data_IF_696300963702
#
_entry.id   IF_696300963702
#
_cell.length_a   1.000
_cell.length_b   1.000
_cell.length_c   1.000
_cell.angle_alpha   90.00
_cell.angle_beta   90.00
_cell.angle_gamma   90.00
#
_symmetry.space_group_name_H-M   'P 1'
#
loop_
_entity.id
_entity.type
_entity.pdbx_description
1 polymer ?
#
# COMPACT_ATOMS: atom_id res chain seq x y z
N UNK A 1 99.27 -37.83 15.17
CA UNK A 1 101.39 -37.87 14.86
C UNK A 1 101.40 -37.86 12.93
N UNK A 2 103.03 -37.41 12.89
CA UNK A 2 103.45 -37.51 11.52
C UNK A 2 103.39 -38.53 11.49
N UNK A 3 103.44 -39.29 10.14
CA UNK A 3 103.40 -40.74 9.76
C UNK A 3 105.22 -40.63 10.11
N UNK A 4 105.51 -41.80 11.03
CA UNK A 4 106.76 -42.50 11.18
C UNK A 4 106.90 -43.49 10.40
N UNK A 5 108.05 -43.57 9.72
CA UNK A 5 108.58 -45.11 8.88
C UNK A 5 109.75 -45.79 9.53
N UNK A 6 109.54 -47.31 9.38
CA UNK A 6 110.60 -47.71 9.50
C UNK A 6 112.00 -47.16 9.18
N UNK A 7 113.00 -47.16 9.01
CA UNK A 7 114.33 -46.67 8.25
C UNK A 7 114.81 -48.27 8.34
N UNK A 8 115.01 -48.50 7.27
CA UNK A 8 115.73 -50.06 6.39
C UNK A 8 117.09 -50.43 6.29
N UNK A 9 117.60 -48.88 6.64
CA UNK A 9 118.84 -49.12 6.60
C UNK A 9 119.41 -48.46 5.03
N UNK A 10 120.88 -48.50 5.16
CA UNK A 10 121.37 -48.61 3.30
C UNK A 10 121.79 -49.44 2.89
N UNK A 11 121.88 -50.52 3.86
CA UNK A 11 122.13 -51.89 3.15
C UNK A 11 121.70 -53.25 4.35
N UNK A 12 122.00 -53.88 3.66
CA UNK A 12 121.44 -55.29 4.34
C UNK A 12 122.23 -55.63 5.62
N UNK A 13 121.68 -55.98 6.75
CA UNK A 13 123.25 -56.37 7.80
C UNK A 13 123.53 -55.30 8.25
N UNK A 14 123.43 -53.76 8.16
CA UNK A 14 124.64 -52.72 8.05
C UNK A 14 125.00 -51.94 9.41
N UNK A 15 123.93 -52.48 10.27
CA UNK A 15 123.44 -51.08 11.21
C UNK A 15 123.22 -49.87 11.07
N UNK A 16 122.80 -49.69 10.19
CA UNK A 16 122.05 -48.11 9.76
C UNK A 16 120.76 -48.31 9.60
N UNK A 17 119.70 -48.80 10.17
CA UNK A 17 118.49 -49.14 10.08
C UNK A 17 117.88 -49.12 11.65
N UNK A 18 116.56 -49.13 11.59
CA UNK A 18 115.98 -49.21 12.66
C UNK A 18 116.31 -50.72 13.57
N UNK A 19 116.30 -50.43 14.85
CA UNK A 19 116.28 -51.53 15.87
C UNK A 19 114.70 -52.46 15.74
N UNK A 20 114.31 -53.61 15.94
CA UNK A 20 113.25 -54.14 16.24
C UNK A 20 112.28 -53.57 16.76
N UNK A 21 113.29 -52.59 17.60
CA UNK A 21 112.26 -51.99 19.16
C UNK A 21 111.59 -50.23 18.06
N UNK A 22 112.67 -50.03 17.79
CA UNK A 22 112.72 -48.44 17.39
C UNK A 22 111.33 -49.19 16.05
N UNK A 23 111.48 -49.90 15.25
CA UNK A 23 110.50 -49.85 14.18
C UNK A 23 109.15 -50.35 14.80
N UNK A 24 109.10 -51.03 15.74
CA UNK A 24 107.83 -51.71 16.53
C UNK A 24 107.55 -50.65 16.92
N UNK A 25 108.16 -49.87 17.93
CA UNK A 25 107.66 -48.21 18.58
C UNK A 25 106.57 -47.66 17.38
N UNK A 26 107.67 -47.32 16.33
CA UNK A 26 107.05 -46.85 15.01
C UNK A 26 105.64 -47.19 14.57
N UNK A 27 105.30 -48.40 14.57
CA UNK A 27 104.23 -49.20 13.59
C UNK A 27 103.59 -49.21 14.70
N UNK A 28 103.37 -49.33 15.98
CA UNK A 28 102.83 -49.08 17.00
C UNK A 28 102.19 -48.09 16.86
N UNK A 29 103.15 -46.75 16.96
CA UNK A 29 102.46 -45.36 17.59
C UNK A 29 101.51 -44.47 15.66
N UNK A 30 101.30 -45.33 14.56
CA UNK A 30 101.13 -45.50 13.66
C UNK A 30 99.48 -45.80 13.69
N UNK A 31 100.11 -47.44 14.25
CA UNK A 31 98.47 -47.85 14.59
C UNK A 31 97.54 -47.41 15.72
N UNK A 32 98.33 -47.30 16.80
CA UNK A 32 97.27 -46.50 18.00
C UNK A 32 96.65 -45.12 17.13
N UNK A 33 97.67 -44.01 16.02
CA UNK A 33 96.64 -43.05 15.99
C UNK A 33 95.62 -43.33 14.70
N UNK A 34 95.73 -44.43 13.84
CA UNK A 34 94.64 -44.81 13.34
C UNK A 34 93.30 -45.41 14.39
N UNK A 35 93.74 -46.40 15.18
CA UNK A 35 92.28 -47.05 16.46
C UNK A 35 91.80 -45.63 16.72
N UNK A 36 92.47 -44.72 17.24
CA UNK A 36 92.33 -43.18 18.35
C UNK A 36 91.30 -42.87 17.01
N UNK A 37 91.79 -42.45 15.92
CA UNK A 37 91.40 -41.49 15.20
C UNK A 37 89.53 -41.85 14.75
N UNK A 38 89.96 -43.54 13.64
CA UNK A 38 89.17 -43.91 13.28
C UNK A 38 88.22 -45.40 14.48
N UNK A 39 88.24 -45.00 15.54
CA UNK A 39 88.03 -45.80 15.85
C UNK A 39 87.95 -45.29 18.01
N UNK A 40 88.24 -46.47 18.78
CA UNK A 40 87.78 -45.58 19.81
C UNK A 40 88.94 -46.53 21.03
N UNK A 41 90.36 -46.34 20.26
CA UNK A 41 91.26 -46.95 20.69
C UNK A 41 91.68 -48.63 20.70
N UNK A 42 90.84 -49.48 21.03
CA UNK A 42 90.79 -51.04 20.88
C UNK A 42 90.22 -51.25 19.36
N UNK A 43 89.26 -51.00 19.02
CA UNK A 43 88.57 -51.28 17.49
C UNK A 43 88.40 -50.32 16.91
N UNK A 44 88.40 -50.26 15.45
CA UNK A 44 88.13 -49.57 14.20
C UNK A 44 86.57 -49.21 14.06
N UNK A 45 86.00 -48.28 14.60
CA UNK A 45 84.55 -48.12 14.41
C UNK A 45 84.20 -47.59 13.19
N UNK A 46 84.96 -47.67 12.38
CA UNK A 46 84.30 -47.50 10.55
C UNK A 46 84.10 -48.86 9.75
N UNK A 47 82.85 -49.30 9.24
CA UNK A 47 82.91 -50.16 8.52
C UNK A 47 82.99 -49.96 7.12
N UNK A 48 83.36 -50.92 5.98
CA UNK A 48 83.09 -50.61 4.67
C UNK A 48 82.78 -51.79 3.83
N UNK A 49 82.42 -52.94 4.62
CA UNK A 49 82.08 -54.02 4.42
C UNK A 49 80.94 -54.32 3.44
N UNK A 50 81.10 -54.34 2.20
CA UNK A 50 79.40 -54.70 1.44
C UNK A 50 79.03 -53.52 1.58
N UNK A 51 79.06 -52.20 0.88
CA UNK A 51 78.38 -51.28 0.87
C UNK A 51 77.28 -51.29 -0.76
N UNK A 52 76.18 -51.09 -0.28
CA UNK A 52 74.83 -51.20 -1.18
C UNK A 52 75.65 -49.92 -2.32
N UNK A 53 74.92 -49.91 -3.50
CA UNK A 53 74.79 -48.81 -4.32
C UNK A 53 74.46 -47.85 -3.74
N UNK A 54 75.09 -46.71 -4.12
CA UNK A 54 73.95 -45.50 -3.43
C UNK A 54 74.35 -45.10 -1.66
N UNK A 55 74.68 -45.96 -1.12
CA UNK A 55 74.78 -46.10 0.53
C UNK A 55 75.97 -44.91 0.67
N UNK A 56 75.34 -43.98 2.08
CA UNK A 56 76.50 -43.52 2.35
C UNK A 56 77.28 -43.70 4.03
N UNK A 57 78.24 -43.81 4.45
CA UNK A 57 78.72 -43.72 5.83
C UNK A 57 77.52 -43.45 6.85
N UNK A 58 77.16 -43.67 7.50
CA UNK A 58 76.19 -43.27 8.18
C UNK A 58 76.64 -43.48 9.72
N UNK A 59 76.47 -42.80 11.08
CA UNK A 59 77.05 -42.92 12.48
C UNK A 59 75.90 -43.43 12.64
N UNK A 60 75.57 -44.55 13.46
CA UNK A 60 74.42 -45.25 14.39
C UNK A 60 74.06 -45.27 15.30
N UNK A 61 74.83 -44.44 15.86
CA UNK A 61 75.16 -44.27 17.67
C UNK A 61 76.34 -44.63 18.48
N UNK A 62 76.83 -45.90 17.34
CA UNK A 62 78.33 -46.61 17.72
C UNK A 62 79.35 -46.64 16.86
N UNK A 63 78.98 -46.79 15.68
CA UNK A 63 79.90 -47.33 14.44
C UNK A 63 79.79 -46.45 13.33
N UNK A 64 80.14 -46.02 11.95
CA UNK A 64 79.71 -45.55 11.07
C UNK A 64 79.72 -46.78 9.97
N UNK A 65 78.63 -47.11 9.34
CA UNK A 65 77.93 -48.34 8.24
C UNK A 65 77.66 -47.83 7.33
N UNK A 66 77.58 -48.50 6.32
CA UNK A 66 76.59 -48.19 5.13
C UNK A 66 75.67 -48.41 5.53
N UNK A 67 74.77 -47.25 5.02
CA UNK A 67 73.62 -47.15 5.32
C UNK A 67 72.87 -46.77 4.18
N UNK A 68 71.54 -46.49 3.83
CA UNK A 68 70.49 -45.63 3.65
C UNK A 68 70.75 -44.56 3.92
N UNK A 69 70.52 -42.76 3.30
CA UNK A 69 70.16 -41.89 3.96
C UNK A 69 68.73 -41.38 3.91
N UNK A 70 68.67 -41.91 5.06
CA UNK A 70 66.91 -41.83 5.14
C UNK A 70 66.28 -41.00 6.01
N UNK A 71 67.06 -39.61 6.05
CA UNK A 71 66.82 -38.31 7.09
C UNK A 71 66.82 -37.31 6.57
N UNK A 72 65.65 -36.08 6.61
CA UNK A 72 66.24 -34.97 6.14
C UNK A 72 65.89 -34.20 7.70
N UNK A 73 67.59 -33.86 7.85
CA UNK A 73 67.74 -33.18 8.90
C UNK A 73 67.38 -31.38 8.94
N UNK A 74 67.33 -31.03 7.94
CA UNK A 74 66.79 -29.72 7.56
C UNK A 74 65.87 -29.38 5.82
N UNK A 75 65.67 -28.36 5.36
CA UNK A 75 64.75 -28.45 4.61
C UNK A 75 65.59 -28.39 3.23
N UNK A 76 64.52 -29.51 2.08
CA UNK A 76 65.02 -29.84 1.21
C UNK A 76 65.63 -28.67 0.06
N UNK A 77 66.56 -28.19 -0.37
CA UNK A 77 66.65 -27.40 -1.32
C UNK A 77 67.43 -28.33 -2.61
N UNK A 78 66.25 -27.81 -3.60
CA UNK A 78 66.49 -28.67 -4.65
C UNK A 78 67.00 -28.24 -5.99
N UNK A 79 68.02 -26.76 -5.13
CA UNK A 79 69.07 -26.15 -6.22
C UNK A 79 68.71 -26.14 -7.74
N UNK A 80 67.13 -25.66 -8.25
CA UNK A 80 67.28 -26.07 -9.02
C UNK A 80 66.45 -27.37 -10.09
N UNK A 81 66.53 -28.47 -9.15
CA UNK A 81 66.03 -29.92 -9.77
C UNK A 81 65.00 -30.26 -9.51
N UNK A 82 63.95 -30.94 -9.99
CA UNK A 82 62.65 -31.35 -9.81
C UNK A 82 62.49 -32.79 -8.13
N UNK A 83 61.28 -32.87 -7.53
CA UNK A 83 60.80 -33.76 -7.21
C UNK A 83 60.17 -34.71 -7.65
N UNK A 84 60.36 -35.24 -9.01
CA UNK A 84 60.12 -36.66 -9.84
C UNK A 84 60.21 -37.83 -9.23
N UNK A 85 59.17 -38.88 -10.05
CA UNK A 85 58.99 -40.09 -9.80
C UNK A 85 59.04 -40.90 -10.84
N UNK A 86 59.85 -42.00 -10.96
CA UNK A 86 60.26 -42.97 -12.50
C UNK A 86 59.57 -43.94 -12.36
N UNK A 87 59.10 -44.30 -13.84
CA UNK A 87 58.21 -45.53 -13.66
C UNK A 87 56.62 -45.95 -13.01
N UNK A 88 56.06 -44.84 -13.28
CA UNK A 88 54.96 -44.48 -12.98
C UNK A 88 54.50 -44.77 -11.09
N UNK A 89 55.71 -44.16 -10.43
CA UNK A 89 55.46 -44.97 -9.29
C UNK A 89 54.60 -42.91 -8.17
N UNK A 90 54.11 -43.16 -7.42
CA UNK A 90 53.72 -42.17 -6.21
C UNK A 90 54.61 -41.35 -6.12
N UNK A 91 54.67 -40.39 -5.75
CA UNK A 91 55.00 -39.58 -4.57
C UNK A 91 54.28 -39.09 -3.62
N UNK A 92 54.64 -39.89 -2.26
CA UNK A 92 53.65 -39.85 -0.86
C UNK A 92 54.25 -38.64 -0.40
N UNK A 93 53.79 -37.36 -0.14
CA UNK A 93 53.81 -36.44 0.79
C UNK A 93 52.43 -36.46 1.89
N UNK A 94 53.16 -37.06 3.01
CA UNK A 94 52.48 -37.58 3.47
C UNK A 94 52.70 -37.58 5.17
N UNK A 95 52.40 -36.25 6.28
CA UNK A 95 52.87 -35.63 7.49
C UNK A 95 52.54 -36.92 7.83
N UNK A 96 53.37 -37.00 9.62
CA UNK A 96 52.34 -38.12 10.62
C UNK A 96 51.15 -37.27 11.35
N UNK A 97 50.37 -38.03 11.70
CA UNK A 97 49.26 -38.17 12.66
C UNK A 97 48.44 -36.48 11.78
N UNK A 98 48.02 -35.94 12.38
CA UNK A 98 47.32 -34.82 12.18
C UNK A 98 48.07 -33.24 11.56
N UNK A 99 49.65 -33.28 11.22
CA UNK A 99 50.07 -32.76 10.47
C UNK A 99 49.83 -32.39 9.17
N UNK A 100 50.26 -30.76 8.89
CA UNK A 100 49.67 -30.58 7.45
C UNK A 100 50.89 -30.59 6.69
N UNK A 101 49.82 -30.74 5.01
CA UNK A 101 50.96 -30.62 3.91
C UNK A 101 50.57 -29.23 3.59
N UNK A 102 51.92 -28.30 3.37
CA UNK A 102 51.38 -27.17 2.86
C UNK A 102 51.99 -27.09 1.38
N UNK A 103 51.94 -26.14 0.73
CA UNK A 103 52.13 -25.25 -0.60
C UNK A 103 52.41 -24.10 -0.89
N UNK A 104 53.88 -23.56 -0.51
CA UNK A 104 53.97 -22.18 -0.40
C UNK A 104 55.02 -21.43 -1.35
N UNK A 105 54.03 -20.47 -2.25
CA UNK A 105 54.67 -19.66 -3.13
C UNK A 105 54.78 -18.15 -3.20
N UNK A 106 55.57 -17.31 -3.53
CA UNK A 106 55.40 -15.92 -3.23
C UNK A 106 54.99 -15.60 -2.03
N UNK A 107 54.94 -16.10 -0.86
CA UNK A 107 54.48 -16.03 0.42
C UNK A 107 53.33 -15.93 0.58
N UNK A 108 52.60 -16.95 -0.06
CA UNK A 108 51.18 -17.94 0.31
C UNK A 108 51.63 -19.12 0.15
N UNK A 109 50.79 -19.74 1.35
CA UNK A 109 50.64 -20.71 1.77
C UNK A 109 49.32 -21.85 1.75
N UNK A 110 49.06 -22.67 0.91
CA UNK A 110 48.17 -23.59 0.47
C UNK A 110 48.48 -24.44 1.60
N UNK A 111 46.99 -24.83 2.15
CA UNK A 111 47.39 -26.12 3.00
C UNK A 111 46.32 -26.96 3.22
N UNK A 112 46.63 -28.56 3.20
CA UNK A 112 46.21 -29.49 3.07
C UNK A 112 45.93 -30.40 4.89
N UNK A 113 44.68 -29.53 5.35
CA UNK A 113 44.59 -30.02 7.01
C UNK A 113 44.48 -31.46 7.48
N UNK A 114 45.58 -31.74 7.58
CA UNK A 114 45.50 -33.58 8.26
C UNK A 114 44.30 -33.50 9.73
N UNK A 115 43.88 -32.05 10.55
CA UNK A 115 43.10 -32.28 11.46
C UNK A 115 41.39 -32.57 10.84
N UNK A 116 41.29 -31.01 9.88
CA UNK A 116 39.58 -31.53 9.48
C UNK A 116 39.61 -31.92 7.92
N UNK A 117 40.52 -32.18 7.43
CA UNK A 117 40.46 -32.45 5.89
C UNK A 117 40.04 -31.54 5.19
N UNK A 118 40.06 -30.62 5.52
CA UNK A 118 39.75 -29.14 4.74
C UNK A 118 40.99 -29.12 3.75
N UNK A 119 40.98 -28.14 2.83
CA UNK A 119 41.98 -27.88 1.89
C UNK A 119 41.59 -26.50 1.80
N UNK A 120 42.57 -25.68 2.02
CA UNK A 120 42.58 -24.17 1.94
C UNK A 120 43.64 -23.71 0.84
N UNK A 121 42.93 -22.57 -0.09
CA UNK A 121 43.91 -22.04 -0.89
C UNK A 121 42.98 -20.85 -0.68
N UNK A 122 44.34 -19.95 0.33
CA UNK A 122 43.76 -18.36 0.66
C UNK A 122 43.82 -17.24 -0.06
N UNK A 123 44.03 -17.79 -1.30
CA UNK A 123 44.18 -16.77 -2.60
C UNK A 123 42.80 -17.29 -3.42
N UNK A 124 43.93 -17.62 -5.18
CA UNK A 124 42.96 -17.79 -6.40
C UNK A 124 43.16 -19.52 -6.30
N UNK A 125 42.25 -20.09 -7.22
CA UNK A 125 42.20 -21.57 -7.55
C UNK A 125 42.02 -21.56 -9.16
N UNK A 126 43.07 -21.80 -9.94
CA UNK A 126 42.63 -21.74 -11.23
C UNK A 126 42.51 -23.31 -11.56
N UNK A 127 41.37 -24.05 -11.92
CA UNK A 127 41.09 -25.65 -12.37
C UNK A 127 40.04 -25.59 -13.26
N UNK A 128 40.17 -26.47 -14.24
CA UNK A 128 38.96 -27.26 -15.34
C UNK A 128 38.10 -28.17 -14.62
N UNK A 129 36.83 -27.77 -14.17
CA UNK A 129 36.02 -28.43 -13.61
C UNK A 129 35.08 -29.08 -15.09
N UNK A 130 34.98 -28.90 -16.28
CA UNK A 130 34.01 -29.09 -17.49
C UNK A 130 34.44 -30.71 -18.10
N UNK A 131 33.13 -31.10 -18.03
CA UNK A 131 32.85 -32.51 -18.36
C UNK A 131 32.22 -32.88 -19.82
N UNK A 132 32.28 -33.55 -21.11
CA UNK A 132 31.87 -33.55 -22.09
C UNK A 132 30.48 -33.97 -21.84
N UNK A 133 29.94 -34.39 -20.86
CA UNK A 133 28.38 -34.52 -20.96
C UNK A 133 28.18 -34.73 -19.50
N UNK A 134 26.83 -34.76 -18.71
CA UNK A 134 26.84 -35.08 -17.52
C UNK A 134 26.89 -36.09 -16.95
N UNK A 135 26.96 -37.24 -17.49
CA UNK A 135 27.03 -38.69 -17.02
C UNK A 135 28.35 -38.95 -16.97
N UNK A 136 29.49 -38.13 -17.37
CA UNK A 136 30.91 -37.83 -17.00
C UNK A 136 31.37 -37.12 -16.05
N UNK A 137 30.70 -36.33 -15.28
CA UNK A 137 30.58 -36.13 -14.02
C UNK A 137 30.56 -36.84 -13.18
N UNK A 138 31.39 -36.63 -11.73
CA UNK A 138 31.17 -37.02 -10.86
C UNK A 138 30.11 -37.83 -10.46
N UNK A 139 29.57 -38.67 -9.78
CA UNK A 139 28.32 -39.12 -9.30
C UNK A 139 28.00 -38.24 -8.02
N UNK A 140 26.27 -37.74 -8.39
CA UNK A 140 25.89 -36.86 -6.93
C UNK A 140 25.84 -37.68 -5.63
N UNK A 141 25.58 -39.07 -5.73
CA UNK A 141 25.91 -39.93 -4.36
C UNK A 141 27.10 -40.42 -3.93
N UNK A 142 27.92 -39.88 -4.44
CA UNK A 142 29.54 -39.81 -3.62
C UNK A 142 30.40 -38.40 -3.75
N UNK A 143 29.76 -37.27 -4.30
CA UNK A 143 30.70 -36.04 -4.59
C UNK A 143 29.28 -35.06 -4.15
N UNK A 144 28.34 -35.18 -3.13
CA UNK A 144 27.70 -33.82 -2.75
C UNK A 144 28.21 -32.66 -2.87
N UNK A 145 28.17 -31.49 -3.04
CA UNK A 145 28.60 -30.29 -3.32
C UNK A 145 29.45 -30.04 -4.40
N UNK A 146 30.00 -31.17 -5.29
CA UNK A 146 29.94 -30.86 -6.49
C UNK A 146 29.87 -29.82 -8.01
N UNK A 147 30.48 -28.79 -7.57
CA UNK A 147 29.98 -27.74 -8.68
C UNK A 147 30.69 -27.70 -10.16
N UNK A 148 29.89 -28.03 -11.05
CA UNK A 148 30.86 -28.51 -12.38
C UNK A 148 30.15 -27.87 -14.09
N UNK A 149 30.62 -27.32 -15.37
CA UNK A 149 29.75 -27.25 -16.28
C UNK A 149 29.95 -28.95 -17.38
N UNK A 150 29.56 -28.39 -18.24
CA UNK A 150 29.17 -29.26 -19.54
C UNK A 150 29.34 -28.78 -20.63
N UNK A 151 30.85 -29.20 -21.41
CA UNK A 151 30.91 -28.66 -22.82
C UNK A 151 29.50 -28.64 -23.79
N UNK A 152 29.52 -27.46 -23.83
CA UNK A 152 28.14 -27.26 -25.14
C UNK A 152 26.70 -27.35 -24.10
N UNK A 153 26.52 -27.22 -22.80
CA UNK A 153 25.64 -26.89 -21.75
C UNK A 153 25.79 -25.23 -21.16
N UNK A 154 24.52 -24.81 -21.43
CA UNK A 154 24.75 -23.45 -20.88
C UNK A 154 23.94 -23.33 -19.40
N UNK A 155 24.33 -24.44 -18.67
CA UNK A 155 23.76 -24.71 -17.13
C UNK A 155 24.67 -25.13 -16.21
N UNK A 156 25.73 -24.26 -15.50
CA UNK A 156 26.26 -25.20 -14.62
C UNK A 156 25.28 -25.86 -13.50
N UNK A 157 26.58 -26.74 -12.92
CA UNK A 157 25.47 -27.88 -12.18
C UNK A 157 26.45 -27.81 -11.46
N UNK A 158 25.24 -28.46 -9.53
CA UNK A 158 25.88 -28.60 -8.61
C UNK A 158 25.28 -30.14 -8.40
N UNK A 159 26.09 -31.59 -7.72
CA UNK A 159 25.72 -32.11 -6.94
C UNK A 159 25.27 -32.02 -5.82
N UNK A 160 23.50 -32.39 -5.39
CA UNK A 160 23.23 -32.02 -3.66
C UNK A 160 22.11 -33.13 -3.84
N UNK A 161 21.86 -33.56 -2.49
CA UNK A 161 20.60 -34.52 -2.24
C UNK A 161 19.48 -33.47 -1.80
N UNK A 162 18.61 -33.75 -2.66
CA UNK A 162 17.10 -33.42 -2.04
C UNK A 162 16.48 -34.10 -1.49
N UNK A 163 16.04 -34.33 -0.26
CA UNK A 163 14.99 -34.80 0.50
C UNK A 163 13.56 -34.29 0.75
N UNK A 164 13.41 -32.74 0.03
CA UNK A 164 11.80 -32.66 0.36
C UNK A 164 11.92 -32.16 -1.66
N UNK A 165 10.83 -33.08 -1.06
CA UNK A 165 9.92 -33.05 -2.93
C UNK A 165 11.11 -33.97 -3.36
N UNK A 166 11.88 -35.43 -3.25
CA UNK A 166 11.83 -36.28 -3.47
C UNK A 166 12.69 -36.85 -4.45
N UNK A 167 14.04 -35.62 -5.21
CA UNK A 167 14.72 -36.52 -6.42
C UNK A 167 16.04 -36.96 -5.96
N UNK A 168 15.98 -36.93 -4.54
CA UNK A 168 17.45 -37.61 -4.13
C UNK A 168 19.06 -36.81 -4.61
N UNK A 169 19.62 -38.12 -4.37
CA UNK A 169 21.09 -37.44 -5.15
C UNK A 169 20.89 -36.83 -6.50
N UNK A 170 21.19 -35.70 -7.21
CA UNK A 170 20.92 -35.43 -8.53
C UNK A 170 21.82 -34.21 -8.59
N UNK A 171 22.10 -34.33 -10.21
CA UNK A 171 23.05 -33.28 -10.37
C UNK A 171 22.03 -32.04 -10.77
N UNK A 172 21.98 -31.06 -9.99
CA UNK A 172 20.89 -29.61 -9.86
C UNK A 172 21.88 -29.03 -10.78
N UNK A 173 20.56 -28.06 -11.98
CA UNK A 173 20.91 -27.38 -12.71
C UNK A 173 21.25 -25.57 -12.28
N UNK A 174 22.09 -25.08 -11.81
CA UNK A 174 21.89 -23.86 -11.41
C UNK A 174 21.82 -22.28 -13.08
N UNK A 175 20.54 -21.70 -12.30
CA UNK A 175 19.92 -20.85 -12.97
C UNK A 175 21.31 -19.64 -13.48
N UNK A 176 21.39 -19.18 -14.30
CA UNK A 176 22.41 -18.19 -15.09
C UNK A 176 21.71 -17.15 -15.80
N UNK A 177 22.30 -15.99 -16.10
CA UNK A 177 21.86 -14.34 -16.96
C UNK A 177 21.07 -15.61 -18.57
N UNK A 178 21.39 -16.78 -19.10
CA UNK A 178 20.96 -17.39 -19.99
C UNK A 178 19.89 -18.21 -19.83
N UNK A 179 19.85 -18.73 -18.68
CA UNK A 179 18.65 -19.55 -18.24
C UNK A 179 16.88 -18.89 -18.40
N UNK A 180 16.25 -19.52 -18.60
CA UNK A 180 14.99 -19.34 -18.97
C UNK A 180 14.15 -19.34 -17.48
N UNK A 181 13.36 -18.41 -17.27
CA UNK A 181 12.36 -18.14 -16.03
C UNK A 181 11.79 -19.72 -15.64
N UNK A 182 11.26 -19.94 -16.82
CA UNK A 182 10.67 -21.62 -16.90
C UNK A 182 11.10 -22.27 -16.62
N UNK A 183 12.94 -22.48 -15.63
CA UNK A 183 13.56 -23.44 -15.62
C UNK A 183 13.55 -23.97 -13.72
N UNK A 184 12.40 -22.91 -13.09
CA UNK A 184 12.26 -23.07 -11.85
C UNK A 184 10.89 -23.53 -11.90
N UNK A 185 10.68 -24.60 -11.01
CA UNK A 185 9.97 -26.18 -10.53
C UNK A 185 8.63 -25.43 -10.81
N UNK A 186 8.44 -24.17 -9.85
CA UNK A 186 7.41 -23.97 -9.58
C UNK A 186 6.76 -22.55 -10.34
N UNK A 187 7.21 -22.15 -12.23
CA UNK A 187 7.08 -21.22 -13.31
C UNK A 187 6.73 -22.10 -13.75
N UNK A 188 5.83 -22.42 -14.75
CA UNK A 188 5.46 -22.93 -16.05
C UNK A 188 5.38 -21.41 -17.24
N UNK A 189 6.11 -21.37 -18.05
CA UNK A 189 6.12 -20.47 -19.29
C UNK A 189 6.34 -21.53 -20.05
N UNK A 190 5.64 -22.44 -20.48
CA UNK A 190 6.01 -23.45 -21.46
C UNK A 190 4.55 -23.85 -22.13
N UNK A 191 3.85 -24.90 -21.11
CA UNK A 191 2.58 -24.78 -21.47
C UNK A 191 1.39 -23.47 -22.16
N UNK A 192 1.92 -22.55 -21.58
CA UNK A 192 1.78 -20.95 -22.48
C UNK A 192 2.72 -20.23 -22.24
N UNK A 193 3.02 -19.43 -23.70
CA UNK A 193 4.46 -18.95 -24.03
C UNK A 193 3.49 -17.67 -23.04
N UNK A 194 4.72 -16.91 -22.64
CA UNK A 194 4.35 -15.58 -22.45
C UNK A 194 3.75 -14.48 -23.37
N UNK A 195 2.90 -13.63 -23.26
CA UNK A 195 2.57 -12.91 -24.76
C UNK A 195 2.76 -11.15 -23.78
N UNK A 196 2.47 -10.18 -24.70
CA UNK A 196 3.02 -9.27 -24.64
C UNK A 196 1.80 -8.54 -23.24
N UNK A 197 2.40 -8.05 -22.40
CA UNK A 197 1.09 -7.08 -21.18
C UNK A 197 1.19 -8.47 -20.31
N UNK A 198 1.19 -9.23 -20.44
CA UNK A 198 1.17 -10.37 -19.43
C UNK A 198 2.32 -9.87 -17.77
N UNK A 199 1.93 -10.96 -16.99
CA UNK A 199 3.05 -11.27 -15.62
C UNK A 199 2.71 -12.65 -15.65
N UNK A 200 3.70 -12.89 -14.13
CA UNK A 200 3.47 -14.22 -14.07
C UNK A 200 2.57 -13.90 -12.85
N UNK A 201 1.49 -15.10 -12.75
CA UNK A 201 -0.09 -15.05 -11.95
C UNK A 201 0.26 -16.51 -11.28
N UNK A 202 0.31 -16.40 -9.84
CA UNK A 202 0.22 -17.66 -9.44
C UNK A 202 -1.40 -18.57 -9.70
N UNK A 203 -1.00 -19.25 -10.53
CA UNK A 203 -2.17 -20.34 -10.70
C UNK A 203 -2.44 -22.05 -9.63
N UNK A 204 -3.73 -21.56 -8.82
CA UNK A 204 -4.10 -22.09 -7.94
C UNK A 204 -4.47 -23.57 -8.31
N UNK A 205 -5.02 -24.03 -9.78
CA UNK A 205 -5.61 -24.92 -9.99
C UNK A 205 -3.83 -25.49 -10.77
N UNK A 206 -3.22 -25.29 -11.15
CA UNK A 206 -1.85 -26.15 -11.22
C UNK A 206 -0.66 -25.69 -10.51
N UNK A 207 -0.87 -25.37 -9.19
CA UNK A 207 -0.08 -24.92 -8.54
C UNK A 207 1.22 -24.14 -8.66
N UNK A 208 1.79 -23.52 -9.88
CA UNK A 208 2.48 -22.73 -10.71
C UNK A 208 2.18 -21.19 -10.74
N UNK A 209 3.72 -20.52 -10.89
CA UNK A 209 3.46 -19.45 -11.62
C UNK A 209 3.14 -19.53 -13.12
N UNK A 210 2.12 -18.55 -13.51
CA UNK A 210 2.02 -18.73 -15.12
C UNK A 210 1.34 -17.69 -15.42
N UNK A 211 2.11 -16.93 -16.97
CA UNK A 211 1.64 -16.11 -17.85
C UNK A 211 0.34 -16.00 -17.75
N UNK A 212 -0.09 -15.23 -17.02
CA UNK A 212 -1.88 -14.27 -17.16
C UNK A 212 -1.64 -12.91 -17.31
N UNK A 213 -2.52 -12.22 -17.95
CA UNK A 213 -3.17 -11.20 -18.48
C UNK A 213 -3.15 -10.37 -16.81
N UNK A 214 -2.36 -9.26 -17.00
CA UNK A 214 -2.31 -8.15 -15.91
C UNK A 214 -4.06 -7.60 -15.77
N UNK A 215 -4.70 -9.24 -15.28
CA UNK A 215 -6.26 -8.75 -14.39
C UNK A 215 -5.84 -8.44 -12.87
N UNK A 216 -5.50 -7.53 -12.43
CA UNK A 216 -5.53 -7.42 -10.97
C UNK A 216 -5.49 -5.99 -10.95
N UNK A 217 -7.92 -6.13 -10.85
CA UNK A 217 -8.26 -4.85 -10.30
C UNK A 217 -8.05 -3.55 -10.14
N UNK A 218 -7.17 -2.92 -10.85
CA UNK A 218 -6.90 -1.84 -11.65
C UNK A 218 -7.05 -1.06 -12.88
N UNK A 219 -6.97 -2.05 -13.61
CA UNK A 219 -7.27 -2.25 -15.17
C UNK A 219 -8.52 -1.78 -15.68
N UNK A 220 -9.56 -1.87 -14.77
CA UNK A 220 -11.01 -1.51 -15.41
C UNK A 220 -11.58 -0.82 -13.87
N UNK A 221 -11.26 -0.39 -13.07
CA UNK A 221 -11.59 0.21 -12.14
C UNK A 221 -12.84 1.33 -12.41
N UNK A 222 -14.34 1.34 -12.60
CA UNK A 222 -14.98 2.62 -12.77
C UNK A 222 -14.52 3.81 -11.73
N UNK A 223 -14.70 4.59 -12.30
CA UNK A 223 -14.21 6.07 -11.53
C UNK A 223 -15.55 6.85 -10.85
N UNK A 224 -16.46 5.82 -10.19
CA UNK A 224 -17.35 6.03 -9.31
C UNK A 224 -17.95 4.44 -9.51
N UNK A 225 -18.54 4.06 -8.19
CA UNK A 225 -19.31 2.51 -8.21
C UNK A 225 -20.87 2.78 -8.35
N UNK A 226 -21.31 3.80 -7.16
CA UNK A 226 -22.63 3.83 -7.20
C UNK A 226 -23.08 5.01 -6.23
N UNK A 227 -24.49 5.60 -6.69
CA UNK A 227 -24.77 7.13 -6.80
C UNK A 227 -26.23 7.25 -6.41
N UNK A 228 -26.76 7.07 -5.49
CA UNK A 228 -28.10 6.79 -4.89
C UNK A 228 -28.54 8.36 -4.99
N UNK A 229 -30.18 9.26 -5.68
CA UNK A 229 -30.60 10.21 -5.54
C UNK A 229 -31.64 9.66 -4.84
N UNK A 230 -32.60 10.87 -4.60
CA UNK A 230 -34.00 10.62 -3.91
C UNK A 230 -34.91 10.16 -4.11
N UNK A 231 -34.47 9.90 -5.66
CA UNK A 231 -35.43 8.60 -6.33
C UNK A 231 -34.41 8.22 -7.04
N UNK A 232 -34.42 6.56 -7.44
CA UNK A 232 -33.87 5.70 -8.00
C UNK A 232 -31.67 5.94 -7.76
N UNK A 233 -31.20 5.21 -8.34
CA UNK A 233 -29.95 4.70 -7.71
C UNK A 233 -29.12 4.64 -9.81
N UNK A 234 -27.81 5.06 -10.02
CA UNK A 234 -26.74 4.88 -10.72
C UNK A 234 -26.07 3.93 -10.40
N UNK A 235 -25.26 3.25 -11.02
CA UNK A 235 -24.60 2.09 -10.58
C UNK A 235 -23.34 2.53 -11.99
N UNK A 236 -22.08 2.38 -12.42
CA UNK A 236 -21.60 2.56 -13.21
C UNK A 236 -20.99 1.06 -13.82
N UNK A 237 -21.37 0.68 -15.15
CA UNK A 237 -21.68 -0.36 -15.88
C UNK A 237 -20.34 -0.62 -16.76
N UNK A 238 -19.09 0.26 -16.60
CA UNK A 238 -18.14 0.58 -17.73
C UNK A 238 -17.12 1.44 -17.02
N UNK A 239 -15.43 1.39 -17.52
CA UNK A 239 -14.65 1.94 -16.95
C UNK A 239 -14.65 3.53 -17.15
N UNK A 240 -15.38 3.77 -18.27
CA UNK A 240 -15.42 4.94 -18.98
C UNK A 240 -17.01 5.43 -18.90
N UNK A 241 -17.73 4.81 -17.66
CA UNK A 241 -18.79 5.09 -17.70
C UNK A 241 -19.19 6.91 -17.23
N UNK A 242 -20.52 7.49 -17.67
CA UNK A 242 -20.31 8.74 -17.55
C UNK A 242 -21.75 9.09 -16.51
N UNK A 243 -21.60 9.80 -15.36
CA UNK A 243 -22.72 10.25 -14.31
C UNK A 243 -23.04 11.61 -15.11
N UNK A 244 -24.47 11.87 -15.67
CA UNK A 244 -24.86 12.77 -15.85
C UNK A 244 -25.59 13.61 -14.83
N UNK A 245 -25.54 14.69 -14.62
CA UNK A 245 -26.15 15.86 -13.79
C UNK A 245 -26.91 16.68 -13.97
N UNK A 246 -28.27 16.46 -14.57
CA UNK A 246 -29.18 17.46 -15.12
C UNK A 246 -29.85 17.89 -14.43
N UNK A 247 -29.87 19.05 -15.02
CA UNK A 247 -31.20 20.37 -14.72
C UNK A 247 -32.60 19.76 -15.06
N UNK A 248 -33.40 19.67 -13.80
CA UNK A 248 -34.97 19.65 -14.17
C UNK A 248 -35.45 20.84 -14.78
N UNK A 249 -37.13 21.14 -14.51
CA UNK A 249 -37.31 22.53 -14.83
C UNK A 249 -37.25 23.38 -13.53
N UNK A 250 -36.40 24.49 -14.23
CA UNK A 250 -36.36 25.86 -13.81
C UNK A 250 -34.55 25.49 -12.52
N UNK A 251 -34.21 24.91 -12.79
CA UNK A 251 -32.70 24.25 -12.52
C UNK A 251 -31.77 24.10 -13.54
N UNK A 252 -30.48 24.98 -13.80
CA UNK A 252 -29.28 24.89 -14.33
C UNK A 252 -28.50 24.05 -13.46
N UNK A 253 -27.36 23.25 -14.50
CA UNK A 253 -26.26 22.64 -13.87
C UNK A 253 -25.65 23.00 -14.76
N UNK A 254 -24.00 23.30 -14.53
CA UNK A 254 -22.76 23.57 -14.86
C UNK A 254 -21.34 23.51 -13.81
N UNK A 255 -20.34 23.08 -14.38
CA UNK A 255 -19.16 22.49 -14.27
C UNK A 255 -18.27 23.65 -15.08
N UNK A 256 -17.41 24.31 -13.76
CA UNK A 256 -16.29 24.93 -14.54
C UNK A 256 -15.08 24.58 -13.17
N UNK A 257 -13.54 23.83 -13.41
CA UNK A 257 -12.64 22.67 -13.06
C UNK A 257 -13.52 22.08 -12.29
N UNK A 258 -13.20 21.72 -11.12
CA UNK A 258 -13.99 20.30 -10.43
C UNK A 258 -15.01 20.93 -9.93
N UNK A 259 -15.65 21.95 -9.76
CA UNK A 259 -16.78 22.34 -8.81
C UNK A 259 -18.30 22.27 -9.86
N UNK A 260 -19.08 21.35 -9.33
CA UNK A 260 -20.42 21.27 -9.90
C UNK A 260 -21.60 22.05 -9.42
N UNK A 261 -22.06 22.78 -10.07
CA UNK A 261 -22.73 24.11 -9.86
C UNK A 261 -24.04 23.61 -9.92
N UNK A 262 -25.04 23.81 -9.13
CA UNK A 262 -26.54 23.59 -9.35
C UNK A 262 -27.36 25.07 -8.87
N UNK A 263 -28.11 25.50 -10.22
CA UNK A 263 -28.45 27.21 -9.60
C UNK A 263 -30.12 26.75 -9.96
N UNK A 264 -30.68 27.71 -9.12
CA UNK A 264 -31.95 28.07 -9.71
C UNK A 264 -32.10 29.20 -10.92
N UNK A 265 -32.70 28.71 -11.88
CA UNK A 265 -32.65 29.40 -12.91
C UNK A 265 -33.83 30.32 -13.32
N UNK A 266 -34.82 29.71 -12.92
CA UNK A 266 -36.51 29.89 -13.13
C UNK A 266 -36.35 31.48 -12.93
N UNK A 267 -37.38 31.75 -13.52
CA UNK A 267 -38.24 33.38 -12.67
C UNK A 267 -38.68 33.47 -11.61
N UNK A 268 -38.24 33.88 -10.26
CA UNK A 268 -38.48 34.08 -9.08
C UNK A 268 -40.15 34.88 -9.24
N UNK A 269 -41.51 34.40 -8.36
CA UNK A 269 -42.35 34.87 -8.74
C UNK A 269 -42.12 36.96 -7.72
N UNK A 270 -42.61 37.48 -8.56
CA UNK A 270 -41.96 39.06 -7.84
C UNK A 270 -43.39 39.78 -7.92
N UNK A 271 -44.57 39.54 -8.51
CA UNK A 271 -46.12 40.11 -8.40
C UNK A 271 -47.01 38.99 -8.04
N UNK A 272 -47.79 39.53 -7.64
CA UNK A 272 -49.04 39.16 -6.79
C UNK A 272 -50.09 38.30 -7.76
N UNK A 273 -49.90 38.72 -9.13
CA UNK A 273 -50.35 38.31 -10.29
C UNK A 273 -49.78 37.49 -10.91
N UNK A 274 -48.49 37.01 -10.52
CA UNK A 274 -47.69 36.29 -11.40
C UNK A 274 -48.05 34.58 -10.27
N UNK A 275 -48.48 34.61 -9.15
CA UNK A 275 -48.80 33.83 -8.40
C UNK A 275 -49.76 32.72 -8.94
N UNK A 276 -49.77 31.61 -9.50
CA UNK A 276 -50.89 30.96 -10.57
C UNK A 276 -51.75 30.16 -8.99
N UNK A 277 -51.81 30.01 -7.67
CA UNK A 277 -52.37 29.95 -6.63
C UNK A 277 -53.73 31.31 -5.73
N UNK A 278 -53.46 31.67 -6.76
CA UNK A 278 -54.56 32.89 -6.39
C UNK A 278 -55.97 32.90 -7.02
N UNK A 279 -57.19 32.96 -6.34
CA UNK A 279 -58.78 32.75 -7.22
C UNK A 279 -59.02 34.12 -6.99
N UNK A 280 -58.44 34.69 -8.02
CA UNK A 280 -58.76 36.34 -8.55
C UNK A 280 -59.63 36.21 -9.87
N UNK A 281 -60.87 34.66 -9.90
CA UNK A 281 -61.40 35.14 -11.13
C UNK A 281 -62.77 35.49 -11.58
N UNK A 282 -62.90 36.61 -12.43
CA UNK A 282 -63.89 37.46 -12.25
C UNK A 282 -63.84 38.92 -11.79
N UNK A 283 -62.73 39.41 -11.90
CA UNK A 283 -62.02 40.86 -11.45
C UNK A 283 -62.36 41.58 -12.77
N UNK A 284 -63.37 42.96 -12.49
CA UNK A 284 -63.44 43.83 -13.83
C UNK A 284 -62.61 45.05 -13.08
N UNK A 285 -62.91 46.32 -13.76
CA UNK A 285 -62.26 47.87 -13.99
C UNK A 285 -63.28 48.13 -12.56
N UNK A 286 -62.38 48.52 -11.56
CA UNK A 286 -62.70 49.49 -10.59
C UNK A 286 -63.28 48.53 -9.55
N UNK A 287 -63.02 47.59 -9.09
CA UNK A 287 -62.75 46.45 -7.90
C UNK A 287 -61.52 46.50 -6.96
N UNK A 288 -62.40 46.55 -5.88
CA UNK A 288 -61.63 46.44 -4.97
C UNK A 288 -60.89 44.76 -4.37
N UNK A 289 -59.68 44.94 -3.32
CA UNK A 289 -59.63 43.80 -2.96
C UNK A 289 -59.63 43.58 -1.28
N UNK A 290 -60.45 42.60 -0.77
CA UNK A 290 -60.38 43.07 0.78
C UNK A 290 -59.99 41.06 1.08
N UNK A 291 -59.28 40.96 2.63
CA UNK A 291 -59.07 40.40 3.35
C UNK A 291 -60.19 39.61 4.24
N UNK A 292 -61.07 38.51 3.82
CA UNK A 292 -61.88 37.91 4.71
C UNK A 292 -62.08 37.37 5.56
N UNK A 293 -60.54 36.99 6.46
CA UNK A 293 -60.12 36.06 7.09
C UNK A 293 -59.53 34.74 6.83
N UNK A 294 -59.95 34.50 5.46
CA UNK A 294 -59.62 33.39 5.01
C UNK A 294 -58.48 33.08 3.73
N UNK A 295 -59.47 34.39 2.56
CA UNK A 295 -58.66 34.71 1.55
C UNK A 295 -59.12 35.97 1.07
N UNK A 296 -58.12 36.67 0.04
CA UNK A 296 -58.66 37.75 -0.50
C UNK A 296 -59.69 37.66 -1.72
N UNK A 297 -60.84 38.37 -1.05
CA UNK A 297 -61.60 38.55 -2.00
C UNK A 297 -61.82 39.32 -2.82
N UNK A 298 -62.43 39.70 -3.88
CA UNK A 298 -62.79 40.80 -5.03
C UNK A 298 -64.13 41.46 -3.92
N UNK A 299 -64.51 42.82 -4.54
CA UNK A 299 -65.53 43.56 -4.00
C UNK A 299 -65.94 44.55 -5.27
N UNK A 300 -67.30 44.69 -5.59
CA UNK A 300 -67.31 45.31 -6.19
C UNK A 300 -67.15 47.41 -6.26
N UNK A 301 -66.80 47.41 -4.80
CA UNK A 301 -66.68 48.92 -4.59
C UNK A 301 -65.07 48.77 -3.68
N UNK A 302 -65.06 49.99 -3.02
CA UNK A 302 -63.91 50.30 -2.14
C UNK A 302 -65.03 49.86 -0.59
N UNK A 303 -64.08 48.69 0.05
CA UNK A 303 -64.48 47.84 0.99
C UNK A 303 -63.93 48.49 2.68
N UNK A 304 -64.86 48.79 3.62
CA UNK A 304 -64.43 48.99 5.29
C UNK A 304 -65.35 47.93 5.99
N UNK A 305 -64.44 47.05 6.22
CA UNK A 305 -64.95 46.19 7.61
C UNK A 305 -64.57 46.49 8.77
N UNK A 306 -65.82 46.32 9.58
CA UNK A 306 -65.84 46.43 11.49
C UNK A 306 -66.58 45.36 11.73
N UNK A 307 -66.01 45.04 12.53
CA UNK A 307 -66.61 44.38 13.60
C UNK A 307 -67.06 44.79 14.67
N UNK A 308 -68.18 44.35 15.41
CA UNK A 308 -69.22 44.69 16.05
C UNK A 308 -69.35 43.82 17.25
N UNK A 309 -69.45 44.22 18.35
CA UNK A 309 -69.54 43.47 19.48
C UNK A 309 -70.18 44.06 20.57
N UNK A 310 -70.62 43.54 21.98
CA UNK A 310 -71.38 44.72 22.54
C UNK A 310 -70.80 44.95 23.87
N UNK A 311 -70.96 45.91 24.75
CA UNK A 311 -71.22 46.23 26.53
C UNK A 311 -72.51 45.48 27.24
N UNK A 312 -72.90 44.29 27.55
CA UNK A 312 -73.88 43.76 27.68
C UNK A 312 -75.55 44.69 26.84
N UNK A 313 -76.25 44.57 27.49
CA UNK A 313 -77.51 45.47 26.49
C UNK A 313 -77.59 47.33 26.62
N UNK A 314 -76.23 48.16 26.74
CA UNK A 314 -76.29 49.31 26.61
C UNK A 314 -75.97 49.79 25.33
N UNK A 315 -74.87 49.34 25.17
CA UNK A 315 -73.96 49.86 23.74
C UNK A 315 -73.73 48.81 22.86
N UNK A 316 -72.99 48.91 21.54
CA UNK A 316 -73.04 48.46 20.49
C UNK A 316 -71.08 48.95 20.93
N UNK A 317 -70.48 48.16 20.20
CA UNK A 317 -69.19 48.49 20.37
C UNK A 317 -68.60 48.16 18.85
N UNK A 318 -67.25 49.50 18.30
CA UNK A 318 -66.94 49.06 16.82
C UNK A 318 -65.61 49.23 16.88
N UNK A 319 -64.87 48.54 16.11
CA UNK A 319 -63.66 48.42 15.85
C UNK A 319 -63.28 47.92 14.27
N UNK A 320 -62.32 48.28 14.02
CA UNK A 320 -61.61 48.47 12.84
C UNK A 320 -61.48 49.37 11.99
N UNK A 321 -60.87 49.99 10.70
CA UNK A 321 -60.54 50.65 10.23
C UNK A 321 -60.96 52.34 10.87
N UNK A 322 -60.58 52.90 10.97
CA UNK A 322 -60.30 54.58 11.44
C UNK A 322 -61.43 54.88 12.54
N UNK A 323 -61.23 53.12 13.16
CA UNK A 323 -60.90 53.41 15.20
C UNK A 323 -59.17 53.29 15.22
N UNK A 324 -59.17 53.68 16.76
CA UNK A 324 -58.00 53.43 17.53
C UNK A 324 -58.21 52.34 18.03
N UNK A 325 -59.77 51.41 18.67
CA UNK A 325 -59.92 51.00 19.58
C UNK A 325 -61.54 50.40 19.40
N UNK A 326 -61.80 49.96 20.42
CA UNK A 326 -63.00 48.93 20.80
C UNK A 326 -63.87 50.76 21.16
N UNK A 327 -64.64 51.32 20.11
CA UNK A 327 -65.76 52.40 20.65
C UNK A 327 -67.20 52.46 20.93
N UNK A 328 -67.81 52.55 21.83
CA UNK A 328 -69.10 52.62 22.18
C UNK A 328 -70.05 53.52 21.49
N UNK A 329 -71.43 52.85 20.89
CA UNK A 329 -71.87 53.42 19.92
C UNK A 329 -71.61 54.86 19.34
N UNK A 330 -70.54 54.64 17.86
CA UNK A 330 -69.98 55.67 17.87
C UNK A 330 -70.97 56.10 16.57
N UNK A 331 -71.05 58.28 16.43
CA UNK A 331 -71.19 58.16 15.12
C UNK A 331 -70.46 57.74 13.89
N UNK A 332 -71.04 56.72 12.88
CA UNK A 332 -70.35 56.28 11.68
C UNK A 332 -70.42 57.31 10.60
N UNK A 333 -69.32 57.64 10.25
CA UNK A 333 -69.31 58.42 8.57
C UNK A 333 -68.62 57.54 7.49
N UNK A 334 -69.87 57.30 6.47
CA UNK A 334 -70.35 56.06 5.77
C UNK A 334 -70.40 56.90 4.16
N UNK A 335 -69.54 56.69 2.96
CA UNK A 335 -69.83 57.41 2.03
C UNK A 335 -70.61 56.67 0.64
N UNK A 336 -71.45 57.19 0.35
CA UNK A 336 -72.00 56.60 -0.89
C UNK A 336 -71.43 56.28 -1.91
N UNK A 337 -71.22 54.79 -2.36
CA UNK A 337 -71.12 53.92 -3.58
C UNK A 337 -69.77 53.26 -2.42
N UNK A 338 -69.58 52.78 -1.42
CA UNK A 338 -68.83 52.39 -0.34
C UNK A 338 -69.07 51.12 0.08
N UNK A 339 -68.54 49.70 0.33
CA UNK A 339 -69.35 48.74 1.10
C UNK A 339 -68.99 49.14 2.20
N UNK A 340 -69.53 48.66 3.16
CA UNK A 340 -69.22 48.70 4.62
C UNK A 340 -69.67 47.42 5.25
N UNK A 341 -68.89 46.57 5.36
CA UNK A 341 -69.10 45.48 6.50
C UNK A 341 -69.42 45.08 8.12
N UNK A 342 -70.19 44.99 8.33
CA UNK A 342 -70.67 45.24 10.09
C UNK A 342 -70.60 43.69 10.14
N UNK A 343 -69.73 43.01 10.99
CA UNK A 343 -69.52 41.68 10.81
C UNK A 343 -69.98 41.87 12.53
N UNK A 344 -71.24 41.44 12.67
CA UNK A 344 -71.91 41.10 13.92
C UNK A 344 -72.16 39.53 14.55
N UNK A 345 -71.09 38.91 13.98
CA UNK A 345 -71.44 37.04 14.17
C UNK A 345 -70.95 36.79 15.31
N UNK A 346 -70.53 37.67 16.12
CA UNK A 346 -69.80 37.04 17.65
C UNK A 346 -71.55 37.23 18.39
N UNK A 347 -71.94 38.54 18.44
CA UNK A 347 -73.10 39.00 19.51
C UNK A 347 -74.72 38.61 18.68
N UNK A 348 -74.54 38.76 17.55
CA UNK A 348 -75.54 39.25 15.94
C UNK A 348 -76.97 38.28 16.47
N UNK A 349 -77.25 37.09 17.22
CA UNK A 349 -78.04 36.43 18.08
C UNK A 349 -78.80 37.52 19.10
N UNK A 350 -77.96 38.21 20.52
CA UNK A 350 -79.11 38.40 21.42
C UNK A 350 -78.90 40.07 20.97
N UNK A 351 -78.05 40.50 20.27
CA UNK A 351 -78.36 42.09 19.96
C UNK A 351 -77.88 42.28 18.47
N UNK A 352 -79.00 42.12 17.51
CA UNK A 352 -79.60 42.12 15.97
C UNK A 352 -79.51 43.26 15.72
N UNK A 353 -77.89 43.80 14.81
CA UNK A 353 -78.13 44.54 14.30
C UNK A 353 -78.70 45.68 12.81
N UNK A 354 -79.51 46.82 12.94
CA UNK A 354 -80.09 47.15 11.87
C UNK A 354 -79.90 48.30 11.74
N UNK A 355 -80.14 48.66 10.36
CA UNK A 355 -79.78 50.13 9.95
C UNK A 355 -81.40 50.88 9.15
N UNK A 356 -81.84 52.24 9.69
CA UNK A 356 -83.08 52.55 9.70
C UNK A 356 -82.80 53.94 9.77
N UNK A 357 -84.35 54.22 9.39
CA UNK A 357 -84.34 55.88 8.48
C UNK A 357 -84.57 57.25 10.19
N UNK A 358 -85.30 56.69 10.97
CA UNK A 358 -85.90 56.78 12.22
C UNK A 358 -85.09 56.91 13.22
N UNK A 359 -85.01 57.27 14.50
CA UNK A 359 -84.56 56.61 15.63
C UNK A 359 -85.13 55.52 16.05
N UNK A 360 -84.95 54.99 17.15
CA UNK A 360 -85.63 54.21 18.31
C UNK A 360 -85.80 53.05 18.10
N UNK A 361 -86.47 51.83 18.74
CA UNK A 361 -87.07 50.48 18.57
C UNK A 361 -87.75 49.89 17.63
N UNK A 362 -88.60 51.37 17.27
CA UNK A 362 -89.98 51.30 16.15
C UNK A 362 -89.48 51.88 15.20
N UNK A 363 -87.79 52.31 14.74
CA UNK A 363 -87.74 52.91 13.53
C UNK A 363 -87.61 52.21 12.23
N UNK A 364 -87.99 53.00 11.22
CA UNK A 364 -88.51 52.49 9.95
C UNK A 364 -87.12 51.65 9.41
N UNK A 365 -87.24 50.19 9.18
CA UNK A 365 -85.84 49.65 8.17
C UNK A 365 -85.70 49.80 7.22
N UNK A 366 -84.15 50.30 6.92
CA UNK A 366 -83.25 50.81 5.98
C UNK A 366 -82.59 49.84 5.00
N UNK A 367 -83.00 48.79 4.34
CA UNK A 367 -82.67 47.86 3.71
C UNK A 367 -81.80 48.02 2.34
N UNK A 368 -81.67 49.01 1.77
CA UNK A 368 -81.23 49.51 0.43
C UNK A 368 -80.02 49.03 0.22
N UNK A 369 -79.48 48.48 -0.48
CA UNK A 369 -77.89 48.20 -0.90
C UNK A 369 -77.06 47.07 0.32
N UNK A 370 -78.41 46.43 1.14
CA UNK A 370 -77.80 45.54 2.10
C UNK A 370 -78.14 43.99 1.41
N UNK A 371 -77.27 43.36 1.80
CA UNK A 371 -77.14 41.68 1.70
C UNK A 371 -76.44 41.24 2.81
N UNK A 372 -76.70 40.09 3.06
CA UNK A 372 -76.75 39.21 4.47
C UNK A 372 -77.21 39.32 5.69
N UNK A 373 -76.74 39.95 7.05
CA UNK A 373 -77.64 39.33 8.04
C UNK A 373 -77.23 40.27 8.90
N UNK A 374 -77.84 41.12 10.05
CA UNK A 374 -77.67 42.34 10.82
C UNK A 374 -77.25 40.88 12.24
N UNK A 375 -77.82 39.77 11.91
CA UNK A 375 -77.56 38.98 13.41
C UNK A 375 -76.52 37.95 12.99
N UNK A 376 -75.26 38.23 11.64
CA UNK A 376 -74.38 37.71 11.55
C UNK A 376 -73.61 38.86 11.30
N UNK A 377 -73.09 38.62 9.82
CA UNK A 377 -72.32 39.76 8.99
C UNK A 377 -73.44 40.62 7.90
N UNK A 378 -73.62 41.88 8.10
CA UNK A 378 -74.30 42.84 7.23
C UNK A 378 -73.69 43.37 6.31
N UNK A 379 -73.62 42.81 5.05
CA UNK A 379 -72.86 43.94 4.19
C UNK A 379 -73.96 45.31 3.42
N UNK A 380 -73.44 46.21 3.47
CA UNK A 380 -74.07 47.64 3.11
C UNK A 380 -72.98 48.18 2.00
N UNK A 381 -73.35 48.17 0.60
CA UNK A 381 -73.28 49.06 -0.32
C UNK A 381 -74.02 50.49 -0.11
N UNK A 382 -73.56 51.51 -0.08
CA UNK A 382 -74.28 52.56 -0.32
C UNK A 382 -74.88 52.88 -1.39
N UNK A 383 -76.19 53.04 -1.12
CA UNK A 383 -76.74 53.63 -2.79
C UNK A 383 -76.74 55.15 -2.47
N UNK A 384 -76.12 54.92 -4.28
CA UNK A 384 -76.05 56.53 -4.59
C UNK A 384 -77.17 58.17 -4.52
N UNK A 385 -78.26 57.12 -3.91
CA UNK A 385 -79.23 58.40 -3.66
C UNK A 385 -79.98 57.49 -1.86
N UNK A 386 -78.81 57.23 -1.11
CA UNK A 386 -79.05 57.19 0.20
C UNK A 386 -79.46 58.44 0.94
N UNK A 387 -80.34 58.63 1.78
CA UNK A 387 -80.58 59.34 2.81
C UNK A 387 -79.13 60.43 3.46
N UNK A 388 -79.20 61.20 3.67
CA UNK A 388 -77.74 62.06 4.27
C UNK A 388 -77.41 61.67 5.75
N UNK A 389 -78.64 61.41 6.72
CA UNK A 389 -78.57 60.85 7.93
C UNK A 389 -79.27 59.27 7.80
N UNK A 390 -78.45 58.37 8.31
CA UNK A 390 -79.40 57.31 8.91
C UNK A 390 -79.14 56.99 10.40
N UNK A 391 -79.38 55.89 11.11
CA UNK A 391 -79.22 55.18 12.18
C UNK A 391 -79.54 53.93 11.94
N UNK A 392 -78.46 53.21 13.23
CA UNK A 392 -78.24 52.15 13.25
C UNK A 392 -78.89 51.78 14.89
N UNK A 393 -79.46 50.80 15.12
CA UNK A 393 -80.20 50.04 16.29
C UNK A 393 -80.21 49.19 16.41
N UNK A 394 -80.29 48.35 17.60
CA UNK A 394 -80.16 47.16 18.30
C UNK A 394 -81.83 47.06 18.08
N UNK A 395 -82.22 45.67 17.54
CA UNK A 395 -83.76 45.73 17.28
C UNK A 395 -84.50 45.17 18.76
N UNK A 396 -83.23 44.85 19.59
CA UNK A 396 -83.73 44.21 20.80
C UNK A 396 -83.53 45.29 22.26
N UNK A 397 -82.39 46.45 21.76
CA UNK A 397 -82.12 47.23 23.54
C UNK A 397 -82.17 48.38 22.45
N UNK A 398 -83.53 49.69 23.25
CA UNK A 398 -82.84 50.92 22.59
C UNK A 398 -81.79 51.52 22.87
N UNK A 399 -80.86 51.38 24.23
CA UNK A 399 -79.67 52.10 24.16
C UNK A 399 -78.71 51.93 23.20
N UNK A 400 -78.46 50.85 22.54
CA UNK A 400 -77.60 50.31 21.68
C UNK A 400 -78.24 51.18 20.07
N UNK A 401 -77.55 52.09 19.92
CA UNK A 401 -77.88 53.04 18.92
C UNK A 401 -77.05 54.28 18.25
N UNK A 402 -77.36 54.53 17.21
CA UNK A 402 -76.00 55.70 16.87
C UNK A 402 -76.54 56.15 15.33
N UNK A 403 -76.08 57.47 15.07
CA UNK A 403 -76.11 58.18 14.62
C UNK A 403 -75.14 57.80 12.87
N UNK A 404 -75.89 57.44 11.54
CA UNK A 404 -74.56 57.07 10.48
C UNK A 404 -74.63 58.22 9.76
N UNK A 405 -73.75 59.42 9.34
CA UNK A 405 -73.92 60.54 8.43
C UNK A 405 -73.35 60.04 6.89
N UNK A 406 -74.05 60.03 6.28
CA UNK A 406 -73.82 59.33 5.00
C UNK A 406 -73.45 60.28 3.82
N UNK A 407 -71.96 60.43 3.41
CA UNK A 407 -71.23 61.42 3.10
C UNK A 407 -71.26 61.00 1.22
N UNK A 408 -71.12 62.45 0.29
CA UNK A 408 -71.00 62.44 -1.07
C UNK A 408 -69.71 62.08 -1.35
#
# INVERSE_FOLDING_TARGET
MAKQVIGLGSAANDNTGDTLRAGGDKVNDNFSEVYTALGNGTDLTITLANPGVNQVLRYNGSTFTPSDYSTLTSSLDVNGNTIISTSNGNIPIAPNGTGNVTIAAGGVTNTFNGTTGNVDFPTSIAYKNEYTAIGSAPSASSYTGYFFTVDGDDNPYVNINITAGGVGDTRAKILTEYSSLGQVGDVDTTTNAPTNGQLLKWNTSDGKWAPADDLAGAGSQNLWESIVADTGTATADSATDSLTIAGGTDIGTSITGDTVTINYTGTPVTSFAALTDTDLSGIVKGDSVYWNNTDWVVARSPVIWWNLNSVGGSDYTFSGPGFTGAVNDPTLYVYRGFTYIFDNSVQGGAHPFRIQSTQGLTGTPYTAGQSGSGSNILYWTVPLDAPAVLYYQCTLHSAMQGTINVAV
#
